data_IF_240668830165
#
_entry.id   IF_240668830165
#
_cell.length_a   1.000
_cell.length_b   1.000
_cell.length_c   1.000
_cell.angle_alpha   90.00
_cell.angle_beta   90.00
_cell.angle_gamma   90.00
#
_symmetry.space_group_name_H-M   'P 1'
#
loop_
_entity.id
_entity.type
_entity.pdbx_description
1 polymer ?
#
# COMPACT_ATOMS: atom_id res chain seq x y z
N UNK A 1 -43.01 -96.00 8.46
CA UNK A 1 -43.06 -94.88 9.36
C UNK A 1 -42.75 -95.22 10.78
N UNK A 2 -41.56 -95.29 10.88
CA UNK A 2 -40.13 -94.19 10.82
C UNK A 2 -40.07 -93.08 12.35
N UNK A 3 -39.73 -93.83 12.95
CA UNK A 3 -38.46 -93.45 13.40
C UNK A 3 -38.21 -92.04 14.32
N UNK A 4 -38.63 -91.86 15.59
CA UNK A 4 -37.46 -91.24 16.25
C UNK A 4 -37.12 -89.99 16.35
N UNK A 5 -36.78 -89.46 17.36
CA UNK A 5 -35.45 -88.31 17.34
C UNK A 5 -36.04 -87.16 17.01
N UNK A 6 -35.98 -85.97 17.82
CA UNK A 6 -34.74 -84.95 18.18
C UNK A 6 -35.18 -83.53 18.78
N UNK A 7 -35.13 -83.07 20.07
CA UNK A 7 -34.22 -81.77 20.60
C UNK A 7 -35.35 -81.17 21.01
N UNK A 8 -35.69 -80.73 21.93
CA UNK A 8 -35.12 -80.18 23.31
C UNK A 8 -34.38 -78.77 22.42
N UNK A 9 -34.97 -77.52 22.98
CA UNK A 9 -34.63 -76.29 23.19
C UNK A 9 -35.84 -75.76 23.79
N UNK A 10 -35.58 -74.25 24.28
CA UNK A 10 -36.46 -73.70 24.94
C UNK A 10 -36.98 -74.11 26.16
N UNK A 11 -36.66 -74.06 27.66
CA UNK A 11 -36.67 -73.92 28.76
C UNK A 11 -35.85 -74.80 29.74
N UNK A 12 -34.45 -73.94 29.78
CA UNK A 12 -33.41 -74.16 30.76
C UNK A 12 -32.06 -73.52 30.40
N UNK A 13 -31.75 -72.01 31.18
CA UNK A 13 -30.75 -71.72 31.52
C UNK A 13 -31.06 -70.45 31.99
N UNK A 14 -31.67 -70.68 33.47
CA UNK A 14 -30.52 -69.86 34.58
C UNK A 14 -29.71 -70.70 35.14
N UNK A 15 -28.29 -70.42 34.64
CA UNK A 15 -27.15 -71.07 35.35
C UNK A 15 -25.93 -70.87 34.48
N UNK A 16 -25.15 -69.41 35.21
CA UNK A 16 -24.01 -69.82 35.96
C UNK A 16 -23.56 -68.26 36.35
N UNK A 17 -23.62 -67.87 37.50
CA UNK A 17 -22.63 -68.54 38.68
C UNK A 17 -21.62 -68.76 38.60
N UNK A 18 -20.64 -67.94 39.61
CA UNK A 18 -19.08 -67.50 39.86
C UNK A 18 -18.08 -67.05 39.03
N UNK A 19 -17.62 -65.92 38.96
CA UNK A 19 -15.86 -65.86 40.01
C UNK A 19 -15.80 -64.31 40.07
N UNK A 20 -16.29 -63.36 40.86
CA UNK A 20 -14.99 -63.09 41.84
C UNK A 20 -15.70 -62.27 42.40
N UNK A 21 -16.02 -62.16 43.22
CA UNK A 21 -15.26 -61.23 44.91
C UNK A 21 -14.34 -60.73 45.01
N UNK A 22 -14.06 -59.82 45.63
CA UNK A 22 -15.19 -58.78 46.50
C UNK A 22 -14.12 -57.87 46.33
N UNK A 23 -14.70 -56.31 46.77
CA UNK A 23 -14.06 -55.50 48.03
C UNK A 23 -12.78 -54.87 48.10
N UNK A 24 -13.86 -53.46 47.52
CA UNK A 24 -13.24 -52.17 48.26
C UNK A 24 -11.79 -51.81 48.14
N UNK A 25 -11.26 -50.95 47.50
CA UNK A 25 -10.53 -49.48 48.54
C UNK A 25 -11.21 -47.87 48.00
N UNK A 26 -11.50 -47.37 48.63
CA UNK A 26 -11.32 -46.01 48.41
C UNK A 26 -9.96 -45.51 48.58
N UNK A 27 -9.35 -44.73 47.56
CA UNK A 27 -8.59 -43.86 47.82
C UNK A 27 -8.61 -42.87 46.41
N UNK A 28 -8.24 -41.48 46.75
CA UNK A 28 -7.98 -40.20 45.56
C UNK A 28 -6.43 -40.36 45.76
N UNK A 29 -5.76 -40.86 44.75
CA UNK A 29 -4.34 -40.31 44.25
C UNK A 29 -4.70 -39.87 42.56
N UNK A 30 -4.31 -38.48 42.42
CA UNK A 30 -3.43 -37.83 42.06
C UNK A 30 -3.14 -38.59 40.31
N UNK A 31 -3.78 -37.93 39.25
CA UNK A 31 -3.40 -37.65 38.20
C UNK A 31 -2.02 -37.40 38.09
N UNK A 32 -1.08 -37.34 38.38
CA UNK A 32 0.48 -36.85 37.72
C UNK A 32 0.25 -35.93 36.38
N UNK A 33 0.07 -34.72 36.56
CA UNK A 33 0.34 -34.15 35.55
C UNK A 33 1.73 -34.14 35.13
N UNK A 34 2.63 -34.88 34.08
CA UNK A 34 4.03 -34.92 33.56
C UNK A 34 3.73 -33.44 33.10
N UNK A 35 4.90 -32.64 33.37
CA UNK A 35 4.69 -31.28 32.14
C UNK A 35 5.75 -31.37 31.13
N UNK A 36 5.16 -31.83 30.02
CA UNK A 36 6.01 -31.82 29.00
C UNK A 36 5.65 -30.54 28.09
N UNK A 37 6.36 -29.62 28.24
CA UNK A 37 6.62 -28.62 27.36
C UNK A 37 6.75 -28.71 26.30
N UNK A 38 5.84 -28.55 25.00
CA UNK A 38 5.38 -28.86 23.57
C UNK A 38 4.61 -27.95 23.36
N UNK A 39 5.23 -26.71 23.12
CA UNK A 39 4.20 -25.81 22.35
C UNK A 39 3.45 -26.61 21.67
N UNK A 40 2.05 -26.89 20.90
CA UNK A 40 1.52 -27.01 20.23
C UNK A 40 1.56 -26.02 19.03
N UNK A 41 2.27 -26.44 18.11
CA UNK A 41 2.19 -25.59 17.39
C UNK A 41 0.67 -25.60 16.21
N UNK A 42 0.17 -24.18 16.94
CA UNK A 42 -1.72 -24.92 16.39
C UNK A 42 -1.54 -24.66 14.66
N UNK A 43 -1.50 -25.67 13.95
CA UNK A 43 -2.05 -25.21 12.60
C UNK A 43 -3.39 -24.70 12.36
N UNK A 44 -3.29 -23.69 11.20
CA UNK A 44 -4.31 -22.72 11.32
C UNK A 44 -5.58 -23.78 10.92
N UNK A 45 -6.91 -23.35 12.00
CA UNK A 45 -7.84 -24.34 12.22
C UNK A 45 -8.44 -24.56 10.62
N UNK A 46 -8.94 -25.45 10.38
CA UNK A 46 -9.03 -26.01 8.46
C UNK A 46 -10.74 -25.09 8.46
N UNK A 47 -10.96 -24.62 9.32
CA UNK A 47 -12.54 -23.66 9.19
C UNK A 47 -11.90 -22.24 10.00
N UNK A 48 -11.50 -21.20 9.54
CA UNK A 48 -11.59 -20.02 10.20
C UNK A 48 -12.75 -19.06 9.40
N UNK A 49 -13.05 -18.74 10.06
CA UNK A 49 -14.31 -17.75 9.32
C UNK A 49 -13.81 -16.24 8.87
N UNK A 50 -14.39 -16.13 7.72
CA UNK A 50 -13.95 -14.95 6.84
C UNK A 50 -13.75 -13.55 8.01
N UNK A 51 -12.63 -13.05 7.51
CA UNK A 51 -12.98 -11.44 8.66
C UNK A 51 -11.24 -11.03 9.15
N UNK A 52 -11.56 -9.96 9.58
CA UNK A 52 -10.23 -9.80 10.57
C UNK A 52 -10.24 -9.77 11.29
N UNK A 53 -9.26 -9.78 12.08
CA UNK A 53 -8.90 -10.59 13.30
C UNK A 53 -7.77 -8.93 13.92
N UNK A 54 -8.16 -8.80 15.31
CA UNK A 54 -6.74 -8.62 15.81
C UNK A 54 -6.50 -9.13 17.27
N UNK A 55 -4.80 -9.60 16.78
CA UNK A 55 -4.40 -10.30 17.97
C UNK A 55 -3.01 -9.62 18.69
N UNK A 56 -2.66 -9.83 19.67
CA UNK A 56 -1.48 -9.16 20.44
C UNK A 56 -0.86 -10.52 20.70
N UNK A 57 0.98 -10.55 20.74
CA UNK A 57 1.79 -11.54 21.28
C UNK A 57 2.84 -10.90 21.87
N UNK A 58 3.68 -11.07 22.56
CA UNK A 58 4.62 -10.42 23.34
C UNK A 58 5.70 -10.94 22.88
N UNK A 59 6.81 -9.52 22.59
CA UNK A 59 7.65 -9.55 21.91
C UNK A 59 8.95 -9.23 22.77
N UNK A 60 10.12 -8.54 22.10
CA UNK A 60 11.35 -8.35 22.93
C UNK A 60 11.19 -7.15 23.72
N UNK A 61 10.29 -6.15 23.23
CA UNK A 61 10.84 -4.94 24.21
C UNK A 61 8.85 -4.48 24.29
N UNK A 62 8.17 -5.15 24.14
CA UNK A 62 6.82 -4.74 25.00
C UNK A 62 5.93 -6.42 23.65
N UNK A 63 4.53 -5.62 23.99
CA UNK A 63 3.40 -6.30 23.12
C UNK A 63 3.46 -5.66 21.55
N UNK A 64 3.45 -6.31 20.45
CA UNK A 64 3.16 -6.58 19.40
C UNK A 64 1.75 -6.82 18.82
N UNK A 65 1.21 -5.62 18.29
CA UNK A 65 0.18 -5.90 17.98
C UNK A 65 -0.49 -6.38 16.19
N UNK A 66 -1.15 -7.03 15.91
CA UNK A 66 -1.38 -7.56 14.42
C UNK A 66 -2.52 -7.93 14.17
N UNK A 67 -3.49 -7.14 12.92
CA UNK A 67 -4.36 -7.57 12.40
C UNK A 67 -3.86 -8.59 11.64
N UNK A 68 -5.10 -10.19 11.23
CA UNK A 68 -4.85 -10.73 10.55
C UNK A 68 -6.17 -11.12 9.69
N UNK A 69 -6.38 -10.84 8.47
CA UNK A 69 -7.32 -11.01 7.25
C UNK A 69 -7.55 -12.11 6.94
N UNK A 70 -8.13 -12.95 6.68
CA UNK A 70 -8.90 -14.38 6.24
C UNK A 70 -9.91 -14.15 5.40
N UNK A 71 -9.72 -14.50 4.10
CA UNK A 71 -10.37 -15.08 3.02
C UNK A 71 -10.50 -16.19 2.64
N UNK A 72 -11.52 -16.84 2.46
CA UNK A 72 -12.07 -18.09 1.41
C UNK A 72 -11.51 -18.90 2.53
N UNK A 73 -11.61 -18.66 4.14
CA UNK A 73 -10.85 -19.85 4.94
C UNK A 73 -8.87 -19.62 4.72
N UNK A 74 -8.32 -18.65 3.71
CA UNK A 74 -6.79 -18.38 3.90
C UNK A 74 -6.67 -17.24 4.32
N UNK A 75 -5.37 -17.17 5.34
CA UNK A 75 -4.74 -15.56 5.36
C UNK A 75 -4.04 -14.89 4.40
N UNK A 76 -5.12 -14.19 4.08
CA UNK A 76 -4.13 -13.30 2.85
C UNK A 76 -3.57 -12.31 3.54
N UNK A 77 -3.33 -11.62 4.34
CA UNK A 77 -2.72 -10.39 4.83
C UNK A 77 -2.43 -10.60 6.64
N UNK A 78 -1.05 -10.02 7.05
CA UNK A 78 -1.07 -9.82 8.48
C UNK A 78 -0.12 -8.20 8.50
N UNK A 79 -1.01 -7.89 9.13
CA UNK A 79 -0.52 -6.21 9.45
C UNK A 79 0.12 -6.11 10.77
N UNK A 80 1.24 -5.54 10.78
CA UNK A 80 1.54 -5.19 12.66
C UNK A 80 1.06 -3.46 12.56
N UNK A 81 0.22 -3.70 13.44
CA UNK A 81 -0.47 -2.21 14.11
C UNK A 81 0.32 -1.38 14.76
N UNK A 82 1.39 -2.60 15.87
CA UNK A 82 1.69 -1.13 16.93
C UNK A 82 2.73 -2.21 17.48
N UNK A 83 4.24 -1.95 17.79
CA UNK A 83 5.26 -2.12 18.48
C UNK A 83 6.27 -1.70 19.22
N UNK A 84 7.44 -1.96 19.90
CA UNK A 84 7.87 -1.11 20.68
C UNK A 84 9.24 -1.89 20.05
N UNK A 85 9.53 -2.72 19.26
CA UNK A 85 11.05 -3.07 18.89
C UNK A 85 12.10 -2.23 18.75
N UNK A 86 13.44 -2.64 18.49
CA UNK A 86 14.23 -1.99 18.40
C UNK A 86 14.37 -2.32 16.83
N UNK A 87 14.40 -1.06 15.99
CA UNK A 87 14.87 -0.76 14.83
C UNK A 87 16.20 -1.36 14.36
N UNK A 88 16.03 -1.91 13.23
CA UNK A 88 17.54 -2.77 12.73
C UNK A 88 17.72 -3.79 13.00
N UNK A 89 17.17 -3.95 13.65
CA UNK A 89 17.34 -5.55 14.40
C UNK A 89 15.99 -6.47 13.94
N UNK A 90 14.70 -6.47 14.35
CA UNK A 90 13.81 -6.89 14.43
C UNK A 90 12.62 -7.04 13.17
N UNK A 91 13.35 -5.59 12.06
CA UNK A 91 13.13 -5.82 10.76
C UNK A 91 12.98 -7.08 9.97
N UNK A 92 14.12 -7.61 10.10
CA UNK A 92 13.32 -9.47 8.98
C UNK A 92 12.83 -9.58 9.70
N UNK A 93 11.97 -10.03 11.24
CA UNK A 93 11.45 -10.55 11.89
C UNK A 93 10.13 -9.92 11.15
N UNK A 94 9.79 -8.84 10.96
CA UNK A 94 8.54 -7.73 10.30
C UNK A 94 8.24 -8.32 9.30
N UNK A 95 9.41 -8.56 8.08
CA UNK A 95 9.34 -8.96 6.98
C UNK A 95 8.86 -10.39 6.45
N UNK A 96 10.23 -11.43 7.42
CA UNK A 96 10.52 -12.51 6.93
C UNK A 96 8.63 -13.57 7.47
N UNK A 97 8.31 -13.41 8.80
CA UNK A 97 7.46 -14.18 9.67
C UNK A 97 6.29 -13.55 8.91
N UNK A 98 5.44 -12.64 8.62
CA UNK A 98 4.46 -12.67 8.09
C UNK A 98 4.12 -12.76 6.43
N UNK A 99 5.13 -12.51 6.19
CA UNK A 99 5.23 -13.35 4.35
C UNK A 99 5.48 -15.10 4.48
N UNK A 100 6.41 -15.08 5.20
CA UNK A 100 6.16 -17.42 5.42
C UNK A 100 4.91 -17.87 6.06
N UNK A 101 4.18 -17.13 7.28
CA UNK A 101 2.69 -17.50 7.54
C UNK A 101 1.55 -17.45 6.19
N UNK A 102 1.67 -16.13 5.65
CA UNK A 102 0.93 -16.39 4.18
C UNK A 102 1.20 -17.08 3.30
N UNK A 103 2.43 -17.77 3.28
CA UNK A 103 2.70 -18.29 2.06
C UNK A 103 2.75 -19.79 2.37
N UNK A 104 2.94 -20.14 3.83
CA UNK A 104 2.69 -21.21 4.32
C UNK A 104 1.28 -21.54 5.02
N UNK A 105 0.42 -20.67 4.89
CA UNK A 105 -1.31 -20.99 5.48
C UNK A 105 -0.79 -21.31 7.15
N UNK A 106 -0.08 -21.45 8.34
CA UNK A 106 0.50 -22.05 9.30
C UNK A 106 1.10 -20.93 10.01
N UNK A 107 0.92 -20.75 11.49
CA UNK A 107 1.61 -20.33 12.50
C UNK A 107 2.90 -20.64 12.60
N UNK A 108 3.60 -21.87 12.22
CA UNK A 108 4.46 -22.75 12.30
C UNK A 108 5.32 -22.43 11.71
N UNK A 109 5.91 -21.44 11.68
CA UNK A 109 6.99 -20.83 10.61
C UNK A 109 8.18 -20.88 12.09
N UNK A 110 9.32 -20.67 11.05
CA UNK A 110 10.63 -21.00 11.47
C UNK A 110 11.44 -19.74 12.29
N UNK A 111 11.72 -19.20 13.33
CA UNK A 111 12.16 -17.71 13.97
C UNK A 111 13.39 -17.27 13.02
N UNK A 112 13.58 -15.52 12.69
CA UNK A 112 14.43 -15.43 12.37
C UNK A 112 15.69 -15.43 13.06
N UNK A 113 16.76 -15.90 12.41
CA UNK A 113 18.08 -15.73 13.33
C UNK A 113 18.47 -13.96 13.56
N UNK A 114 18.40 -13.35 15.07
CA UNK A 114 18.67 -12.41 15.97
C UNK A 114 17.16 -11.55 16.10
N UNK A 115 15.95 -12.03 15.63
CA UNK A 115 14.97 -11.23 15.90
C UNK A 115 14.26 -12.73 16.63
N UNK A 116 14.62 -13.66 17.35
CA UNK A 116 13.81 -14.84 17.90
C UNK A 116 12.32 -14.33 18.89
N UNK A 117 12.87 -13.58 19.47
CA UNK A 117 11.70 -12.90 20.37
C UNK A 117 10.66 -11.83 19.74
N UNK A 118 10.60 -11.67 18.77
CA UNK A 118 10.15 -11.24 17.84
C UNK A 118 9.34 -11.16 16.74
N UNK A 119 9.82 -12.67 16.18
CA UNK A 119 9.51 -13.58 15.30
C UNK A 119 8.16 -14.57 16.43
N UNK A 120 8.72 -15.08 17.44
CA UNK A 120 7.49 -15.41 18.30
C UNK A 120 6.33 -14.46 18.66
N UNK A 121 7.06 -13.31 18.98
CA UNK A 121 5.31 -12.49 19.34
C UNK A 121 4.57 -11.90 18.22
N UNK A 122 4.91 -12.53 17.00
CA UNK A 122 4.24 -12.22 15.97
C UNK A 122 3.25 -13.62 15.59
N UNK A 123 4.51 -14.38 15.84
CA UNK A 123 3.51 -15.70 15.55
C UNK A 123 2.38 -15.75 16.57
N UNK A 124 2.77 -15.34 18.03
CA UNK A 124 1.25 -15.42 19.14
C UNK A 124 0.70 -14.22 18.29
N UNK A 125 0.67 -13.56 18.30
CA UNK A 125 -0.54 -12.64 18.21
C UNK A 125 -1.33 -12.84 16.85
N UNK A 126 -0.58 -13.51 15.59
CA UNK A 126 -1.44 -14.11 15.00
C UNK A 126 -2.05 -15.48 15.59
N UNK A 127 -1.61 -15.79 16.00
CA UNK A 127 -2.44 -17.09 16.99
C UNK A 127 -3.31 -16.73 18.00
N UNK A 128 -3.50 -15.88 18.28
CA UNK A 128 -4.71 -15.12 19.12
C UNK A 128 -5.18 -14.04 18.32
N UNK A 129 -4.85 -14.02 17.59
CA UNK A 129 -6.17 -13.32 16.06
C UNK A 129 -7.10 -13.98 15.86
N UNK A 130 -6.47 -14.96 15.07
CA UNK A 130 -7.41 -16.44 14.96
C UNK A 130 -8.18 -17.19 15.86
N UNK A 131 -7.59 -17.02 17.08
CA UNK A 131 -8.02 -18.07 18.16
C UNK A 131 -9.33 -16.85 18.67
N UNK A 132 -9.52 -15.77 18.64
CA UNK A 132 -10.98 -15.35 18.94
C UNK A 132 -10.62 -14.65 20.28
N UNK A 133 -9.17 -14.60 21.18
CA UNK A 133 -9.31 -14.67 22.40
C UNK A 133 -8.41 -13.29 22.40
N UNK A 134 -8.07 -12.59 21.71
CA UNK A 134 -7.51 -10.93 22.06
C UNK A 134 -9.03 -10.10 22.35
N UNK A 135 -8.58 -9.60 23.59
CA UNK A 135 -9.23 -8.26 24.24
C UNK A 135 -9.98 -7.22 23.78
N UNK A 136 -11.24 -7.41 23.21
CA UNK A 136 -11.92 -6.17 22.72
C UNK A 136 -11.89 -4.91 23.50
N UNK A 137 -10.92 -3.98 23.62
CA UNK A 137 -11.69 -2.61 24.40
C UNK A 137 -12.34 -1.99 23.16
N UNK A 138 -13.71 -2.09 23.50
CA UNK A 138 -14.71 -1.78 22.76
C UNK A 138 -14.73 -0.10 22.97
N UNK A 139 -14.22 0.70 23.82
CA UNK A 139 -14.09 2.04 24.10
C UNK A 139 -12.79 2.48 23.50
N UNK A 140 -11.80 2.08 22.67
CA UNK A 140 -10.93 2.94 21.89
C UNK A 140 -11.12 1.86 20.52
N UNK A 141 -12.00 2.35 19.74
CA UNK A 141 -12.11 1.33 18.73
C UNK A 141 -12.89 2.82 18.19
N UNK A 142 -12.52 3.94 17.45
CA UNK A 142 -13.10 5.16 16.96
C UNK A 142 -13.00 3.89 15.40
N UNK A 143 -14.75 4.19 14.96
CA UNK A 143 -14.98 3.43 13.66
C UNK A 143 -14.25 3.44 12.73
N UNK A 144 -13.63 2.84 12.32
CA UNK A 144 -12.54 2.14 11.03
C UNK A 144 -13.46 1.19 10.75
N UNK A 145 -14.61 0.80 9.86
CA UNK A 145 -15.27 -0.31 9.05
C UNK A 145 -13.91 -0.87 8.22
N UNK A 146 -13.30 -1.95 8.57
CA UNK A 146 -12.67 -2.97 7.48
C UNK A 146 -13.80 -3.27 6.77
N UNK A 147 -13.69 -2.56 5.39
CA UNK A 147 -13.36 -3.54 4.48
C UNK A 147 -12.75 -3.69 3.41
N UNK A 148 -11.97 -4.87 3.36
CA UNK A 148 -11.06 -5.48 1.98
C UNK A 148 -9.63 -5.10 2.61
N UNK A 149 -8.68 -5.90 2.27
CA UNK A 149 -7.01 -6.22 2.25
C UNK A 149 -6.66 -4.91 1.98
N UNK A 150 -6.89 -3.68 2.10
CA UNK A 150 -6.30 -2.35 1.29
C UNK A 150 -4.94 -2.21 2.31
N UNK A 151 -3.92 -2.05 1.78
CA UNK A 151 -2.24 -1.50 1.58
C UNK A 151 -3.10 -0.23 2.01
N UNK A 152 -1.82 0.67 3.15
CA UNK A 152 -3.20 1.84 3.49
C UNK A 152 -3.04 2.82 2.40
N UNK A 153 -3.80 2.71 1.76
CA UNK A 153 -3.43 3.42 0.30
C UNK A 153 -4.01 4.99 0.83
N UNK A 154 -2.84 5.53 0.36
CA UNK A 154 -2.62 7.27 0.06
C UNK A 154 -4.13 6.97 -0.64
N UNK A 155 -5.09 7.62 -0.63
CA UNK A 155 -6.52 7.20 -1.43
C UNK A 155 -6.22 8.02 -2.55
N UNK A 156 -4.87 7.45 -3.65
CA UNK A 156 -4.76 7.95 -4.63
C UNK A 156 -5.84 7.51 -5.73
N UNK A 157 -5.57 8.47 -6.50
CA UNK A 157 -6.95 8.15 -7.78
C UNK A 157 -6.23 6.85 -8.65
N UNK A 158 -7.34 6.04 -8.78
CA UNK A 158 -6.60 4.72 -10.22
C UNK A 158 -5.86 5.41 -11.00
N UNK A 159 -5.30 4.93 -12.13
CA UNK A 159 -5.05 5.33 -12.69
C UNK A 159 -3.36 5.35 -13.57
N UNK A 160 -3.00 6.02 -14.28
CA UNK A 160 -1.48 6.45 -14.73
C UNK A 160 -1.44 7.62 -14.56
N UNK A 161 -0.53 7.99 -13.55
CA UNK A 161 -0.36 9.74 -13.05
C UNK A 161 1.24 10.06 -13.34
N UNK A 162 1.29 10.94 -14.35
CA UNK A 162 2.97 11.46 -14.27
C UNK A 162 3.02 12.77 -14.03
N UNK A 163 4.44 13.13 -13.58
CA UNK A 163 4.84 14.05 -13.38
C UNK A 163 6.07 14.69 -13.75
N UNK A 164 6.46 15.76 -14.19
CA UNK A 164 7.83 16.08 -14.44
C UNK A 164 8.72 17.08 -13.58
N UNK A 165 9.31 16.96 -12.68
CA UNK A 165 10.28 17.81 -11.72
C UNK A 165 11.80 17.95 -12.15
N UNK A 166 12.25 19.09 -11.72
CA UNK A 166 13.44 19.38 -11.94
C UNK A 166 14.42 18.54 -11.09
N UNK A 167 15.38 17.61 -12.04
CA UNK A 167 15.83 16.65 -11.38
C UNK A 167 17.39 17.31 -11.26
N UNK A 168 18.66 16.55 -10.54
CA UNK A 168 20.12 16.88 -10.41
C UNK A 168 20.44 17.83 -11.27
N UNK A 169 20.50 17.13 -12.57
CA UNK A 169 21.37 17.80 -13.78
C UNK A 169 20.36 18.12 -14.82
N UNK A 170 19.21 17.77 -14.59
CA UNK A 170 17.73 18.30 -15.91
C UNK A 170 16.43 17.76 -15.19
N UNK A 171 15.22 17.82 -16.92
CA UNK A 171 13.88 17.32 -15.91
C UNK A 171 14.49 15.58 -15.31
N UNK A 172 12.97 15.34 -14.98
CA UNK A 172 12.70 13.89 -14.30
C UNK A 172 11.63 13.94 -14.03
N UNK A 173 11.47 12.69 -15.39
CA UNK A 173 9.84 12.60 -15.43
C UNK A 173 9.23 11.56 -14.70
N UNK A 174 8.61 10.60 -13.89
CA UNK A 174 7.95 9.05 -13.46
C UNK A 174 6.73 9.17 -13.72
N UNK A 175 6.44 7.94 -14.48
CA UNK A 175 5.16 7.31 -14.53
C UNK A 175 4.85 6.91 -12.93
N UNK A 176 3.66 6.98 -12.65
CA UNK A 176 2.91 6.28 -11.18
C UNK A 176 1.95 5.41 -11.89
N UNK A 177 1.83 3.81 -11.45
CA UNK A 177 0.28 3.07 -11.79
C UNK A 177 -0.15 3.18 -10.44
N UNK A 178 -1.60 3.44 -10.48
CA UNK A 178 -2.47 3.25 -9.17
C UNK A 178 -3.57 2.27 -9.60
N UNK A 179 -3.72 0.96 -9.39
CA UNK A 179 -4.76 0.20 -9.13
C UNK A 179 -5.23 0.05 -8.05
N UNK A 180 -6.52 0.27 -7.61
CA UNK A 180 -7.52 0.11 -6.88
C UNK A 180 -7.06 0.91 -5.43
N UNK A 181 -6.55 1.93 -5.48
CA UNK A 181 -5.75 2.72 -4.59
C UNK A 181 -4.43 2.61 -4.33
N UNK A 182 -3.96 1.73 -4.97
CA UNK A 182 -2.27 0.90 -4.60
C UNK A 182 -1.62 1.01 -5.04
N UNK A 183 0.14 1.86 -5.63
CA UNK A 183 0.88 2.05 -6.03
C UNK A 183 1.31 0.69 -6.34
N UNK A 184 1.22 0.45 -8.12
CA UNK A 184 1.42 -1.30 -8.25
C UNK A 184 2.55 -0.54 -9.30
N UNK A 185 3.01 0.43 -9.94
CA UNK A 185 4.01 0.37 -10.41
C UNK A 185 4.60 2.30 -10.38
N UNK A 186 6.14 2.64 -10.44
CA UNK A 186 6.50 3.51 -10.73
C UNK A 186 8.16 3.37 -11.24
N UNK A 187 7.82 4.13 -12.68
CA UNK A 187 8.59 3.89 -13.58
C UNK A 187 9.50 5.89 -14.08
N UNK A 188 11.02 5.58 -13.87
CA UNK A 188 11.21 6.95 -14.65
C UNK A 188 11.44 6.88 -16.16
N UNK A 189 10.63 7.63 -16.58
CA UNK A 189 10.73 7.66 -17.98
C UNK A 189 11.40 8.34 -18.65
N UNK A 190 12.08 9.51 -17.93
CA UNK A 190 13.03 10.65 -18.36
C UNK A 190 13.84 11.09 -17.13
N UNK A 191 15.06 11.57 -17.68
CA UNK A 191 15.71 12.09 -16.73
C UNK A 191 17.45 12.95 -17.51
N UNK A 192 18.18 13.35 -16.82
CA UNK A 192 19.15 13.70 -17.63
C UNK A 192 20.02 13.63 -16.19
N UNK A 193 20.26 12.56 -15.52
CA UNK A 193 21.23 12.01 -14.49
C UNK A 193 22.31 11.66 -14.92
N UNK A 194 23.46 11.99 -13.85
CA UNK A 194 25.04 11.58 -14.00
C UNK A 194 24.80 9.79 -13.99
N UNK A 195 25.28 8.94 -15.24
CA UNK A 195 25.71 7.87 -15.20
C UNK A 195 25.97 7.08 -14.11
N UNK A 196 25.61 5.88 -13.43
CA UNK A 196 26.60 5.55 -12.68
C UNK A 196 26.81 6.28 -11.36
N UNK A 197 26.07 7.47 -11.06
CA UNK A 197 25.94 8.01 -9.87
C UNK A 197 24.48 8.12 -9.22
N UNK A 198 23.21 8.26 -9.98
CA UNK A 198 21.93 8.05 -9.88
C UNK A 198 21.21 6.41 -9.97
N UNK A 199 22.42 6.48 -10.99
CA UNK A 199 21.85 4.53 -11.00
C UNK A 199 21.21 3.83 -9.88
N UNK A 200 21.60 3.97 -8.82
CA UNK A 200 21.43 3.49 -6.97
C UNK A 200 19.90 3.68 -6.72
N UNK A 201 19.91 5.25 -7.33
CA UNK A 201 18.02 6.02 -6.84
C UNK A 201 17.64 6.01 -7.57
N UNK A 202 17.66 5.34 -9.06
CA UNK A 202 16.50 5.46 -10.10
C UNK A 202 16.19 3.83 -9.95
N UNK A 203 17.22 2.58 -9.26
CA UNK A 203 16.16 1.70 -9.28
C UNK A 203 15.55 1.83 -7.68
N UNK A 204 15.65 2.05 -6.58
CA UNK A 204 16.16 1.30 -5.39
C UNK A 204 14.82 2.49 -4.64
N UNK A 205 14.71 4.00 -5.19
CA UNK A 205 13.91 4.45 -4.42
C UNK A 205 11.67 3.96 -5.32
N UNK A 206 12.01 4.25 -6.60
CA UNK A 206 10.63 3.41 -7.05
C UNK A 206 10.42 2.23 -6.69
N UNK A 207 11.40 1.13 -6.55
CA UNK A 207 11.05 -0.09 -5.78
C UNK A 207 10.92 -0.12 -4.13
N UNK A 208 11.75 0.74 -3.36
CA UNK A 208 11.00 1.21 -2.31
C UNK A 208 9.14 1.92 -2.27
N UNK A 209 8.97 2.51 -3.12
CA UNK A 209 7.48 3.57 -3.16
C UNK A 209 6.56 2.30 -3.84
N UNK A 210 6.79 1.81 -4.31
CA UNK A 210 5.70 0.43 -4.75
C UNK A 210 5.54 -0.64 -3.34
N UNK A 211 6.94 -0.75 -3.08
CA UNK A 211 7.02 -2.13 -1.73
C UNK A 211 6.20 -1.52 -0.81
N UNK A 212 6.43 -0.39 -0.38
CA UNK A 212 6.17 0.48 0.79
C UNK A 212 4.24 1.31 0.68
N UNK A 213 3.92 1.11 -0.27
CA UNK A 213 3.06 1.95 -1.34
C UNK A 213 2.87 2.85 -0.45
N UNK A 214 4.04 4.13 -0.32
CA UNK A 214 3.84 4.87 0.14
C UNK A 214 5.44 6.23 -0.25
N UNK A 215 5.14 7.54 -0.28
CA UNK A 215 6.25 8.48 -0.84
C UNK A 215 7.50 8.44 0.18
N UNK A 216 7.09 8.23 1.40
CA UNK A 216 7.39 8.11 2.89
C UNK A 216 8.80 7.15 2.33
N UNK A 217 10.26 7.19 1.79
CA UNK A 217 11.22 5.95 2.00
C UNK A 217 12.57 6.86 1.80
N UNK A 218 13.61 6.26 2.15
CA UNK A 218 14.64 6.67 2.24
C UNK A 218 15.08 7.18 1.21
N UNK A 219 16.12 8.35 1.09
CA UNK A 219 16.94 8.29 0.01
C UNK A 219 18.38 7.52 0.01
N UNK A 220 18.97 7.55 -1.24
CA UNK A 220 20.07 6.93 -1.31
C UNK A 220 21.44 7.59 -1.26
N UNK A 221 22.32 6.81 -0.52
CA UNK A 221 23.46 7.61 -0.06
C UNK A 221 24.27 7.45 -1.41
N UNK A 222 24.69 8.89 -1.26
CA UNK A 222 25.90 9.40 -2.58
C UNK A 222 24.84 9.77 -4.19
N UNK A 223 22.87 9.52 -3.87
CA UNK A 223 22.26 10.11 -4.82
C UNK A 223 20.80 10.98 -4.32
N UNK A 224 21.24 11.63 -3.57
CA UNK A 224 20.28 12.00 -2.52
C UNK A 224 19.32 13.27 -3.47
N UNK A 225 19.93 14.31 -4.10
CA UNK A 225 18.88 15.05 -5.36
C UNK A 225 18.08 14.23 -5.99
N UNK A 226 19.11 13.25 -6.38
CA UNK A 226 18.11 12.47 -7.36
C UNK A 226 16.90 11.49 -6.68
N UNK A 227 17.44 11.10 -5.66
CA UNK A 227 16.15 10.42 -4.86
C UNK A 227 15.49 11.38 -4.25
N UNK A 228 15.40 12.90 -4.09
CA UNK A 228 14.58 13.64 -3.32
C UNK A 228 13.37 13.89 -4.78
N UNK A 229 14.17 14.32 -6.02
CA UNK A 229 13.63 14.25 -6.97
C UNK A 229 12.65 13.27 -7.30
N UNK A 230 13.03 11.93 -7.23
CA UNK A 230 11.89 10.97 -7.46
C UNK A 230 10.33 10.96 -6.60
N UNK A 231 11.31 11.24 -5.16
CA UNK A 231 9.80 10.93 -4.29
C UNK A 231 9.36 12.54 -4.86
N UNK A 232 9.42 13.53 -5.03
CA UNK A 232 8.70 14.96 -5.42
C UNK A 232 8.08 14.73 -6.72
N UNK A 233 8.39 13.98 -7.91
CA UNK A 233 8.08 13.40 -8.65
C UNK A 233 6.57 12.69 -8.82
N UNK A 234 6.84 11.54 -7.51
CA UNK A 234 5.57 10.85 -7.44
C UNK A 234 4.58 11.19 -6.53
N UNK A 235 5.02 12.47 -5.48
CA UNK A 235 4.09 12.90 -4.56
C UNK A 235 3.20 13.76 -5.22
N UNK A 236 4.00 14.47 -6.53
CA UNK A 236 3.76 15.25 -7.30
C UNK A 236 2.31 14.49 -8.61
N UNK A 237 2.48 13.88 -9.07
CA UNK A 237 1.93 12.70 -9.54
C UNK A 237 1.01 12.18 -9.19
N UNK A 238 1.01 12.23 -7.26
CA UNK A 238 -0.24 11.23 -6.64
C UNK A 238 -0.88 12.09 -6.03
N UNK A 239 -0.97 13.47 -5.30
CA UNK A 239 -1.37 14.49 -5.01
C UNK A 239 -1.93 15.41 -5.56
N UNK A 240 -1.66 14.77 -7.10
CA UNK A 240 -2.39 15.89 -8.68
C UNK A 240 -3.90 14.80 -9.05
N UNK A 241 -5.00 15.80 -8.50
CA UNK A 241 -5.79 16.23 -9.17
C UNK A 241 -5.43 17.35 -10.46
N UNK A 242 -4.38 17.72 -10.29
CA UNK A 242 -3.65 18.09 -11.05
C UNK A 242 -1.98 18.35 -11.96
N UNK A 243 -1.93 17.05 -12.34
CA UNK A 243 -0.51 16.79 -12.79
C UNK A 243 -0.07 16.76 -14.24
N UNK A 244 0.35 17.66 -14.31
CA UNK A 244 0.85 17.76 -15.95
C UNK A 244 1.46 16.58 -16.42
N UNK A 245 0.87 15.85 -16.71
CA UNK A 245 0.66 14.38 -18.24
C UNK A 245 -0.73 14.04 -18.07
N UNK A 246 -1.45 14.45 -18.82
CA UNK A 246 -2.55 13.58 -19.03
C UNK A 246 -1.69 12.95 -20.28
N UNK A 247 -1.48 11.51 -20.56
CA UNK A 247 -0.57 11.09 -21.75
C UNK A 247 -1.81 11.03 -22.65
N UNK A 248 -2.44 11.86 -23.57
CA UNK A 248 -3.09 12.30 -25.24
C UNK A 248 -4.14 11.17 -25.41
N UNK A 249 -4.87 11.30 -24.54
CA UNK A 249 -6.61 11.29 -25.42
C UNK A 249 -6.65 13.03 -25.29
N UNK A 250 -7.23 13.10 -26.69
CA UNK A 250 -7.69 14.47 -27.15
C UNK A 250 -8.67 14.53 -26.13
N UNK A 251 -8.45 15.76 -25.46
CA UNK A 251 -9.50 16.52 -24.68
C UNK A 251 -10.38 17.37 -25.13
N UNK A 252 -11.48 16.60 -24.95
CA UNK A 252 -12.63 17.70 -26.46
C UNK A 252 -12.61 18.76 -25.10
N UNK A 253 -12.38 19.82 -25.11
CA UNK A 253 -12.58 21.10 -24.45
C UNK A 253 -13.59 21.79 -25.15
N UNK A 254 -14.95 21.89 -24.26
CA UNK A 254 -16.18 22.82 -24.72
C UNK A 254 -15.72 24.29 -25.40
N UNK A 255 -16.23 24.33 -26.69
CA UNK A 255 -16.09 25.46 -26.78
C UNK A 255 -16.48 26.79 -25.80
N UNK A 256 -15.81 27.86 -25.83
CA UNK A 256 -15.67 29.34 -24.89
C UNK A 256 -14.59 29.91 -24.76
N UNK A 257 -14.86 30.53 -23.96
CA UNK A 257 -13.29 31.90 -24.14
C UNK A 257 -13.44 31.37 -22.10
N UNK A 258 -12.08 30.68 -21.39
CA UNK A 258 -11.68 31.06 -20.19
C UNK A 258 -10.60 31.73 -19.50
N UNK A 259 -10.71 31.53 -18.81
CA UNK A 259 -9.69 32.61 -17.92
C UNK A 259 -8.92 31.77 -16.63
N UNK A 260 -7.38 32.05 -16.66
CA UNK A 260 -6.75 30.85 -15.52
C UNK A 260 -5.98 31.93 -15.10
N UNK A 261 -5.35 31.81 -13.95
CA UNK A 261 -4.17 32.52 -13.04
C UNK A 261 -3.61 31.80 -12.73
N UNK A 262 -2.24 32.51 -12.51
CA UNK A 262 -1.02 31.79 -11.82
C UNK A 262 -0.19 33.00 -11.94
N UNK A 263 0.75 32.57 -9.79
CA UNK A 263 1.43 33.32 -9.68
C UNK A 263 3.11 33.55 -10.70
N UNK A 264 3.17 34.49 -11.28
CA UNK A 264 4.27 34.44 -12.12
C UNK A 264 5.77 35.51 -10.85
N UNK A 265 7.00 35.87 -11.34
CA UNK A 265 8.17 36.38 -11.09
C UNK A 265 7.69 37.73 -9.77
N UNK A 266 6.73 38.58 -10.58
CA UNK A 266 6.72 39.73 -9.80
C UNK A 266 4.85 39.75 -8.97
N UNK A 267 4.50 38.93 -9.84
CA UNK A 267 2.90 39.06 -9.56
C UNK A 267 1.87 38.59 -10.19
N UNK A 268 0.83 37.91 -10.24
CA UNK A 268 -0.06 37.43 -10.73
C UNK A 268 -0.34 37.34 -12.20
N UNK A 269 -0.22 36.63 -13.20
CA UNK A 269 -0.33 36.49 -14.41
C UNK A 269 -1.82 36.07 -15.06
N UNK A 270 -2.60 36.75 -15.22
CA UNK A 270 -4.84 36.57 -15.90
C UNK A 270 -3.74 36.11 -17.32
N UNK A 271 -4.52 34.71 -17.90
CA UNK A 271 -4.57 34.78 -19.16
C UNK A 271 -5.98 33.96 -19.73
N UNK A 272 -6.45 34.74 -21.11
CA UNK A 272 -7.53 34.39 -21.39
C UNK A 272 -7.62 33.75 -23.01
N UNK A 273 -8.06 32.05 -22.00
CA UNK A 273 -8.13 31.13 -23.70
C UNK A 273 -9.24 30.76 -24.14
N UNK A 274 -9.28 30.90 -25.60
CA UNK A 274 -10.53 30.54 -26.28
C UNK A 274 -10.30 29.25 -27.02
N UNK A 275 -11.25 28.69 -26.99
CA UNK A 275 -11.37 27.22 -27.43
C UNK A 275 -12.75 27.24 -28.52
N UNK A 276 -12.25 26.89 -29.68
CA UNK A 276 -13.56 26.69 -31.18
C UNK A 276 -12.79 25.36 -31.57
N UNK A 277 -14.07 24.32 -31.70
CA UNK A 277 -14.27 23.04 -32.28
C UNK A 277 -13.59 22.40 -31.62
N UNK A 278 -13.16 22.65 -30.08
CA UNK A 278 -12.28 21.49 -29.14
C UNK A 278 -10.88 21.85 -29.04
N UNK A 279 -10.27 22.69 -29.82
CA UNK A 279 -9.09 23.18 -29.90
C UNK A 279 -8.86 24.68 -29.19
N UNK A 280 -7.32 24.64 -28.87
CA UNK A 280 -7.13 26.37 -28.09
C UNK A 280 -6.70 27.00 -29.87
N UNK A 281 -7.70 27.65 -29.87
CA UNK A 281 -7.91 28.65 -31.10
C UNK A 281 -6.70 30.11 -30.95
N UNK A 282 -6.97 30.40 -29.09
CA UNK A 282 -6.46 31.74 -29.03
C UNK A 282 -6.03 31.63 -27.32
N UNK A 283 -4.56 32.62 -27.63
CA UNK A 283 -4.02 32.65 -25.95
C UNK A 283 -3.91 34.33 -25.79
N UNK A 284 -4.48 34.53 -24.81
CA UNK A 284 -4.19 36.30 -24.38
C UNK A 284 -3.99 36.31 -23.43
N UNK A 285 -2.62 37.45 -23.16
CA UNK A 285 -1.88 37.46 -21.48
C UNK A 285 -2.96 38.75 -21.42
N UNK A 286 -3.93 39.05 -20.35
CA UNK A 286 -4.67 39.55 -19.99
C UNK A 286 -3.82 41.16 -18.82
N UNK A 287 -3.41 40.84 -17.95
CA UNK A 287 -2.56 41.36 -16.79
C UNK A 287 -1.09 40.68 -16.46
N UNK A 288 -0.54 40.91 -15.96
CA UNK A 288 0.77 40.79 -15.42
C UNK A 288 1.50 42.00 -14.90
N UNK A 289 2.57 41.52 -14.11
CA UNK A 289 3.59 42.45 -13.74
C UNK A 289 4.86 42.48 -13.99
N UNK A 290 5.35 41.38 -14.83
CA UNK A 290 6.42 41.13 -15.03
C UNK A 290 7.34 42.21 -15.58
N UNK A 291 8.62 42.25 -15.56
CA UNK A 291 9.54 43.05 -15.77
C UNK A 291 9.56 42.98 -17.09
N UNK A 292 9.38 44.16 -17.95
CA UNK A 292 9.27 44.90 -18.66
C UNK A 292 10.52 44.22 -19.87
N UNK A 293 10.81 43.79 -21.18
CA UNK A 293 12.00 43.58 -21.51
C UNK A 293 12.67 41.72 -21.21
N UNK A 294 12.51 41.42 -20.36
CA UNK A 294 12.64 39.89 -19.68
C UNK A 294 11.60 38.98 -19.51
N UNK A 295 10.53 39.41 -19.81
CA UNK A 295 9.67 38.03 -19.84
C UNK A 295 8.88 37.78 -21.33
N UNK A 296 9.14 39.15 -22.38
CA UNK A 296 8.78 39.24 -23.70
C UNK A 296 9.04 37.94 -24.53
N UNK A 297 10.09 37.27 -24.32
CA UNK A 297 10.00 35.86 -25.27
C UNK A 297 9.58 34.83 -24.45
N UNK A 298 8.88 34.66 -23.17
CA UNK A 298 8.05 34.10 -22.86
C UNK A 298 6.51 34.26 -23.34
N UNK A 299 6.44 35.15 -23.12
CA UNK A 299 4.86 36.26 -23.42
C UNK A 299 4.54 35.48 -25.01
N UNK A 300 5.76 35.44 -25.56
CA UNK A 300 5.58 35.26 -27.21
C UNK A 300 5.19 33.97 -27.50
N UNK A 301 6.75 33.05 -27.25
CA UNK A 301 6.83 31.92 -27.52
C UNK A 301 5.58 31.06 -26.95
N UNK A 302 5.65 30.41 -25.37
CA UNK A 302 4.69 30.13 -24.98
C UNK A 302 3.05 30.16 -25.32
N UNK A 303 3.02 31.36 -25.65
CA UNK A 303 1.17 30.79 -26.08
C UNK A 303 1.23 30.39 -27.42
N UNK A 304 2.34 30.36 -28.33
CA UNK A 304 2.52 30.23 -29.96
C UNK A 304 2.49 28.60 -29.79
N UNK A 305 3.21 28.07 -28.86
CA UNK A 305 3.62 26.74 -28.97
C UNK A 305 2.51 25.57 -28.16
N UNK A 306 1.90 26.55 -27.28
CA UNK A 306 0.71 25.82 -26.71
C UNK A 306 -0.76 25.61 -28.20
N UNK A 307 -0.43 26.60 -28.78
CA UNK A 307 -1.58 26.71 -29.85
C UNK A 307 -0.52 25.58 -30.70
N UNK A 308 0.25 25.78 -31.13
CA UNK A 308 1.04 25.14 -32.37
C UNK A 308 1.08 23.53 -32.24
N UNK A 309 0.97 23.45 -30.47
CA UNK A 309 0.79 21.68 -29.91
C UNK A 309 -0.52 21.60 -30.06
N UNK A 310 -1.46 22.05 -29.47
CA UNK A 310 -2.45 22.13 -28.83
C UNK A 310 -2.67 20.91 -27.23
N UNK A 311 -1.62 21.50 -26.62
CA UNK A 311 -1.10 20.94 -25.78
C UNK A 311 -0.30 22.21 -25.13
N UNK A 312 -0.29 22.00 -23.40
CA UNK A 312 0.43 22.82 -22.26
C UNK A 312 1.90 22.17 -21.81
N UNK A 313 2.22 20.78 -22.47
CA UNK A 313 3.39 20.40 -22.18
C UNK A 313 4.16 21.56 -23.62
N UNK A 314 5.06 22.28 -23.15
CA UNK A 314 5.97 22.97 -24.06
C UNK A 314 6.77 23.59 -23.40
N UNK A 315 7.71 23.76 -23.92
CA UNK A 315 9.56 23.76 -23.33
C UNK A 315 9.18 24.89 -22.83
N UNK A 316 10.08 25.62 -21.42
CA UNK A 316 10.37 26.87 -21.35
C UNK A 316 11.03 27.75 -21.76
N UNK A 317 10.85 29.43 -21.86
CA UNK A 317 11.85 30.18 -22.40
C UNK A 317 13.22 30.25 -21.29
N UNK A 318 14.11 30.12 -22.31
CA UNK A 318 15.64 30.40 -21.00
C UNK A 318 15.50 31.59 -21.26
N UNK A 319 16.17 31.57 -19.70
CA UNK A 319 16.00 33.23 -19.17
C UNK A 319 14.46 33.75 -18.48
N UNK A 320 13.33 32.79 -19.25
CA UNK A 320 12.12 33.56 -18.70
C UNK A 320 11.62 31.97 -17.44
N UNK A 321 12.38 30.99 -17.04
CA UNK A 321 11.54 30.06 -16.87
C UNK A 321 10.43 30.28 -16.41
N UNK A 322 10.58 30.53 -14.74
CA UNK A 322 9.54 31.39 -13.73
C UNK A 322 8.40 31.70 -14.60
N UNK A 323 8.48 32.65 -15.59
CA UNK A 323 7.61 33.54 -16.18
C UNK A 323 6.76 32.13 -17.18
N UNK A 324 7.47 31.54 -17.66
CA UNK A 324 7.35 30.68 -18.96
C UNK A 324 6.10 29.95 -18.21
N UNK A 325 6.78 29.19 -16.89
CA UNK A 325 5.67 28.14 -16.06
C UNK A 325 4.30 29.00 -15.41
N UNK A 326 4.63 30.20 -14.91
CA UNK A 326 3.23 30.92 -14.46
C UNK A 326 2.72 31.08 -15.66
N UNK A 327 2.83 30.88 -16.95
CA UNK A 327 1.94 31.12 -18.35
C UNK A 327 1.19 29.97 -18.36
N UNK A 328 2.04 28.79 -18.09
CA UNK A 328 2.08 27.26 -18.61
C UNK A 328 0.18 27.05 -17.80
N UNK A 329 0.36 27.27 -16.25
CA UNK A 329 -0.07 27.26 -15.56
C UNK A 329 -1.17 27.89 -15.47
N UNK A 330 -1.28 28.89 -15.53
CA UNK A 330 -2.50 29.71 -15.89
C UNK A 330 -3.35 29.20 -16.93
N UNK A 331 -2.92 28.86 -18.27
CA UNK A 331 -3.42 28.15 -19.58
C UNK A 331 -4.21 27.05 -18.51
N UNK A 332 -3.54 26.27 -17.79
CA UNK A 332 -3.78 24.88 -17.25
C UNK A 332 -5.32 25.34 -16.74
N UNK A 333 -5.39 26.30 -15.95
CA UNK A 333 -6.37 26.60 -15.23
C UNK A 333 -7.49 26.99 -15.69
N UNK A 334 -7.29 27.43 -16.86
CA UNK A 334 -8.76 27.82 -18.14
C UNK A 334 -8.99 26.89 -18.65
N UNK A 335 -8.12 26.05 -18.86
CA UNK A 335 -8.11 24.95 -19.40
C UNK A 335 -9.36 23.32 -19.02
N UNK A 336 -9.03 23.78 -17.46
CA UNK A 336 -9.98 22.77 -16.60
C UNK A 336 -11.18 23.07 -16.66
N UNK A 337 -11.76 24.62 -16.56
CA UNK A 337 -13.02 24.87 -16.80
C UNK A 337 -13.70 24.77 -18.28
N UNK A 338 -12.65 24.12 -18.84
CA UNK A 338 -13.13 23.67 -20.29
C UNK A 338 -13.53 22.28 -20.47
N UNK A 339 -13.43 21.84 -19.15
CA UNK A 339 -13.36 20.24 -19.15
C UNK A 339 -15.19 19.59 -19.41
#
# INVERSE_FOLDING_TARGET
MGRKTRLTIEMLLAGLFIMLVTVFLFTSDFTFSEPDTATTGEDVPAEIEDGTFVGTGEGFAGPIKVEVTVEGGEIVKIMVLDHNETEGVSDPAFEEIPAEIMESNSTDVEVVSGATYTSTGIREAVVNALSGTGEVDEDEIEDTNAEDDEIVAGNYEDGTHTATVDGAQGPLTVEVTVEDGVITNVEVTEHEETEGLADPALEDVPAAIVENNSTDVDTVSGATVTSEAIIEAVNTALNDSEGEDAANEPVEYKDGTYVGTADGHNDEITVEVTVENGAIENIVITDHAETEGLADPAFEEIPADIMDSNSTDVDTVSGATVTSKAIISAVEKALEDAQ
#
